data_IF_346187057060
#
_entry.id   IF_346187057060
#
_cell.length_a   1.000
_cell.length_b   1.000
_cell.length_c   1.000
_cell.angle_alpha   90.00
_cell.angle_beta   90.00
_cell.angle_gamma   90.00
#
_symmetry.space_group_name_H-M   'P 1'
#
loop_
_entity.id
_entity.type
_entity.pdbx_description
1 polymer ?
#
# COMPACT_ATOMS: atom_id res chain seq x y z
N UNK A 1 -16.62 -4.34 1.53
CA UNK A 1 -14.78 -4.76 2.17
C UNK A 1 -13.73 -3.73 1.02
N UNK A 2 -12.92 -2.97 1.67
CA UNK A 2 -12.38 -2.23 1.19
C UNK A 2 -11.24 -2.08 1.89
N UNK A 3 -9.68 -2.24 1.24
CA UNK A 3 -8.45 -2.43 1.43
C UNK A 3 -7.60 -1.56 1.17
N UNK A 4 -6.93 -1.08 2.25
CA UNK A 4 -5.43 0.00 1.91
C UNK A 4 -4.49 -0.52 1.89
N UNK A 5 -3.29 -0.64 1.07
CA UNK A 5 -2.42 -1.05 1.22
C UNK A 5 -1.46 -0.09 1.19
N UNK A 6 -0.62 0.11 2.53
CA UNK A 6 0.73 1.64 2.97
C UNK A 6 1.63 0.96 2.42
N UNK A 7 2.46 1.74 1.55
CA UNK A 7 3.71 1.48 1.05
C UNK A 7 4.66 2.56 1.58
N UNK A 8 5.73 2.46 2.65
CA UNK A 8 6.58 3.34 2.98
C UNK A 8 8.07 3.07 1.98
N UNK A 9 8.18 4.06 1.27
CA UNK A 9 9.61 3.73 0.64
C UNK A 9 10.97 5.28 0.45
N UNK A 10 11.46 4.31 0.01
CA UNK A 10 13.07 5.60 0.45
C UNK A 10 14.13 5.05 -1.07
N UNK A 11 14.06 5.76 -2.07
CA UNK A 11 15.11 5.57 -3.33
C UNK A 11 14.72 4.01 -3.92
N UNK A 12 13.49 3.91 -4.40
CA UNK A 12 12.96 2.85 -4.79
C UNK A 12 12.34 2.81 -5.76
N UNK A 13 12.90 3.84 -6.70
CA UNK A 13 12.20 4.00 -8.58
C UNK A 13 11.89 2.79 -9.59
N UNK A 14 13.45 1.62 -8.96
CA UNK A 14 13.53 0.92 -10.35
C UNK A 14 12.29 -0.16 -10.10
N UNK A 15 12.20 0.03 -8.11
CA UNK A 15 10.94 -1.08 -8.18
C UNK A 15 9.72 -1.00 -7.67
N UNK A 16 9.65 0.46 -8.38
CA UNK A 16 8.02 0.78 -7.66
C UNK A 16 7.14 0.49 -9.26
N UNK A 17 7.15 0.47 -10.21
CA UNK A 17 6.52 0.28 -11.12
C UNK A 17 6.15 -1.02 -11.55
N UNK A 18 7.18 -2.26 -11.21
CA UNK A 18 7.17 -3.67 -11.06
C UNK A 18 6.31 -3.87 -9.88
N UNK A 19 6.39 -3.75 -8.56
CA UNK A 19 5.56 -3.63 -7.49
C UNK A 19 3.75 -3.39 -7.67
N UNK A 20 3.80 -2.14 -8.40
CA UNK A 20 2.42 -1.39 -8.70
C UNK A 20 1.86 -2.85 -9.78
N UNK A 21 2.63 -3.43 -10.76
CA UNK A 21 1.93 -4.56 -11.67
C UNK A 21 1.62 -5.38 -11.01
N UNK A 22 2.46 -5.94 -10.12
CA UNK A 22 2.60 -7.33 -9.41
C UNK A 22 1.06 -7.38 -8.68
N UNK A 23 0.73 -5.64 -7.42
CA UNK A 23 -0.25 -5.25 -6.91
C UNK A 23 -1.54 -5.69 -7.90
N UNK A 24 -2.00 -5.03 -8.88
CA UNK A 24 -2.73 -5.20 -10.23
C UNK A 24 -3.02 -6.29 -10.40
N UNK A 25 -2.21 -6.95 -10.44
CA UNK A 25 -1.88 -8.79 -10.80
C UNK A 25 -2.96 -9.80 -9.65
N UNK A 26 -1.72 -9.17 -8.74
CA UNK A 26 -2.63 -10.56 -7.90
C UNK A 26 -4.19 -10.04 -7.04
N UNK A 27 -4.92 -8.74 -7.21
CA UNK A 27 -5.80 -8.73 -6.70
C UNK A 27 -7.29 -8.18 -8.19
N UNK A 28 -6.42 -8.96 -9.29
CA UNK A 28 -7.10 -8.95 -10.45
C UNK A 28 -8.63 -9.35 -10.23
N UNK A 29 -8.29 -10.47 -9.44
CA UNK A 29 -9.78 -11.09 -9.36
C UNK A 29 -10.63 -11.02 -8.59
N UNK A 30 -10.20 -10.04 -7.10
CA UNK A 30 -10.92 -9.75 -6.15
C UNK A 30 -12.08 -8.88 -6.58
N UNK A 31 -13.41 -8.91 -5.67
CA UNK A 31 -14.19 -8.20 -5.86
C UNK A 31 -14.37 -6.82 -4.91
N UNK A 32 -13.78 -7.13 -3.67
CA UNK A 32 -13.21 -5.64 -3.09
C UNK A 32 -12.54 -4.44 -3.89
N UNK A 33 -12.73 -3.26 -3.15
CA UNK A 33 -12.27 -2.42 -3.75
C UNK A 33 -10.97 -2.01 -2.75
N UNK A 34 -9.80 -1.42 -3.51
CA UNK A 34 -8.69 -1.41 -3.35
C UNK A 34 -7.97 -0.04 -3.32
N UNK A 35 -6.98 0.64 -2.52
CA UNK A 35 -6.27 1.79 -2.79
C UNK A 35 -4.45 1.69 -2.00
N UNK A 36 -3.69 2.14 -2.60
CA UNK A 36 -2.16 2.08 -2.79
C UNK A 36 -2.22 3.18 -2.30
N UNK A 37 -1.39 3.28 -1.47
CA UNK A 37 -0.75 4.54 -0.66
C UNK A 37 0.77 4.68 -0.76
N UNK A 38 1.16 5.05 -1.57
CA UNK A 38 3.05 5.43 -1.10
C UNK A 38 3.48 6.09 -0.67
N UNK A 39 4.31 6.13 0.38
CA UNK A 39 4.74 7.32 1.16
C UNK A 39 6.33 7.68 1.12
N UNK A 40 6.45 8.64 0.36
CA UNK A 40 7.70 8.38 -0.05
C UNK A 40 8.39 9.28 0.99
N UNK A 41 9.18 8.75 1.94
CA UNK A 41 10.09 9.31 2.85
C UNK A 41 11.26 10.27 2.23
N UNK A 42 11.46 11.08 1.46
CA UNK A 42 12.08 11.97 1.36
C UNK A 42 12.94 11.42 0.59
N UNK A 43 13.07 10.55 -1.14
CA UNK A 43 13.42 10.19 -1.48
C UNK A 43 14.25 11.06 -2.26
N UNK A 44 15.45 10.54 -3.09
CA UNK A 44 16.52 11.63 -3.63
C UNK A 44 16.59 11.19 -5.36
N UNK A 45 15.99 9.79 -5.75
CA UNK A 45 16.07 9.65 -6.43
C UNK A 45 14.70 10.19 -7.45
N UNK A 46 14.54 9.32 -8.65
CA UNK A 46 13.38 9.47 -9.62
C UNK A 46 11.73 8.75 -8.77
N UNK A 47 12.00 8.30 -7.08
CA UNK A 47 10.90 7.83 -6.53
C UNK A 47 9.42 8.56 -6.88
N UNK A 48 9.24 9.62 -6.84
CA UNK A 48 8.22 10.61 -6.69
C UNK A 48 7.92 10.70 -7.97
N UNK A 49 8.50 11.08 -9.18
CA UNK A 49 7.90 10.95 -10.47
C UNK A 49 7.30 9.70 -10.81
N UNK A 50 8.00 9.00 -10.53
CA UNK A 50 7.12 7.76 -11.06
C UNK A 50 6.05 7.20 -9.74
N UNK A 51 5.80 7.80 -8.53
CA UNK A 51 4.70 7.78 -8.27
C UNK A 51 3.44 8.73 -8.52
N UNK A 52 3.72 9.59 -8.82
CA UNK A 52 2.86 10.85 -9.26
C UNK A 52 2.54 10.20 -11.57
N UNK A 53 3.12 9.82 -11.61
CA UNK A 53 2.71 8.86 -13.01
C UNK A 53 1.78 7.61 -13.04
N UNK A 54 2.13 6.77 -11.88
CA UNK A 54 1.32 5.64 -11.36
C UNK A 54 -0.36 6.44 -10.81
N UNK A 55 -0.14 7.33 -9.99
CA UNK A 55 -0.85 8.41 -9.55
C UNK A 55 -2.07 8.37 -10.82
N UNK A 56 -1.63 9.49 -11.50
CA UNK A 56 -1.83 10.05 -13.17
C UNK A 56 -2.87 8.25 -13.45
N UNK A 57 -2.45 7.62 -13.97
CA UNK A 57 -2.24 6.27 -14.19
C UNK A 57 -3.54 5.42 -13.67
N UNK A 58 -3.12 5.57 -12.55
CA UNK A 58 -4.12 4.13 -11.51
C UNK A 58 -4.93 5.41 -10.57
N UNK A 59 -6.40 5.29 -11.05
CA UNK A 59 -7.35 5.81 -9.82
C UNK A 59 -6.87 5.83 -8.46
N UNK A 60 -6.69 4.17 -7.85
CA UNK A 60 -6.61 3.77 -6.87
C UNK A 60 -5.07 4.14 -6.49
N UNK A 61 -4.61 4.65 -7.11
CA UNK A 61 -3.14 5.43 -6.61
C UNK A 61 -3.29 6.93 -5.89
N UNK A 62 -2.42 6.48 -4.58
CA UNK A 62 -2.08 7.78 -3.70
C UNK A 62 -1.01 8.16 -3.45
N UNK A 63 -0.45 9.59 -3.77
CA UNK A 63 0.88 9.39 -3.02
C UNK A 63 1.19 10.30 -1.82
N UNK A 64 2.06 10.69 -1.27
CA UNK A 64 2.04 11.12 -0.24
C UNK A 64 3.66 11.33 -0.04
N UNK A 65 4.68 12.90 -0.06
CA UNK A 65 5.89 12.92 -0.27
C UNK A 65 5.79 13.91 1.25
N UNK A 66 7.44 13.00 1.69
CA UNK A 66 7.43 14.20 2.38
C UNK A 66 8.91 15.01 2.10
N UNK A 67 9.05 15.97 2.95
CA UNK A 67 10.32 16.75 1.97
C UNK A 67 11.89 16.35 2.55
N UNK A 68 11.84 15.37 3.43
CA UNK A 68 13.58 15.21 3.94
C UNK A 68 12.78 13.46 4.65
N UNK A 69 13.99 12.86 4.91
CA UNK A 69 13.50 11.62 5.71
C UNK A 69 13.65 11.73 6.96
N UNK A 70 12.27 11.06 6.76
CA UNK A 70 11.80 11.06 8.27
C UNK A 70 11.79 10.10 9.71
N UNK A 71 11.84 8.66 8.37
CA UNK A 71 11.88 7.44 8.92
C UNK A 71 10.67 6.69 8.57
N UNK A 72 10.91 4.98 8.70
CA UNK A 72 9.56 4.56 8.20
C UNK A 72 8.18 4.05 9.09
N UNK A 73 8.77 4.60 10.48
CA UNK A 73 7.44 5.24 11.35
C UNK A 73 6.55 6.04 10.81
N UNK A 74 7.44 6.89 10.56
CA UNK A 74 6.42 8.47 10.02
C UNK A 74 5.86 8.03 9.15
N UNK A 75 6.13 7.14 7.84
CA UNK A 75 5.71 6.90 6.83
C UNK A 75 4.55 6.20 7.41
N UNK A 76 4.72 5.14 8.06
CA UNK A 76 3.57 4.46 8.30
C UNK A 76 2.45 5.48 9.37
N UNK A 77 3.14 5.64 9.70
CA UNK A 77 1.47 6.93 10.72
C UNK A 77 1.25 7.68 9.41
N UNK A 78 1.26 8.33 8.50
CA UNK A 78 1.65 9.18 7.31
C UNK A 78 -0.26 7.99 6.59
N UNK A 79 0.43 6.88 6.08
CA UNK A 79 -0.14 6.39 5.47
C UNK A 79 -1.86 5.96 6.25
N UNK A 80 -1.29 5.28 7.43
CA UNK A 80 -2.37 5.09 7.99
C UNK A 80 -3.41 5.57 8.21
N UNK A 81 -2.75 7.31 8.58
CA UNK A 81 -3.80 8.19 8.96
C UNK A 81 -4.24 8.71 7.40
N UNK A 82 -3.68 8.65 6.30
CA UNK A 82 -4.80 8.68 5.17
C UNK A 82 -5.39 7.19 4.74
N UNK A 83 -5.45 6.34 4.87
CA UNK A 83 -6.52 5.28 4.75
C UNK A 83 -7.70 5.35 5.14
N UNK A 84 -8.60 4.86 4.10
CA UNK A 84 -9.53 4.79 3.90
C UNK A 84 -10.13 3.45 4.00
N UNK A 85 -9.67 2.32 3.62
CA UNK A 85 -10.39 1.12 3.67
C UNK A 85 -10.45 0.68 4.90
N UNK A 86 -11.43 -0.10 5.29
CA UNK A 86 -11.96 -1.28 6.51
C UNK A 86 -10.70 -1.86 7.49
N UNK A 87 -10.19 -2.39 6.12
CA UNK A 87 -8.78 -3.08 6.47
C UNK A 87 -7.79 -2.31 6.12
N UNK A 88 -6.15 -2.02 6.42
CA UNK A 88 -4.85 -1.96 6.11
C UNK A 88 -4.29 -2.77 5.93
N UNK A 89 -3.28 -2.97 4.92
CA UNK A 89 -2.16 -3.93 4.87
C UNK A 89 -0.96 -2.61 5.00
N UNK A 90 0.32 -3.58 4.86
CA UNK A 90 1.37 -2.39 4.73
C UNK A 90 2.56 -3.75 3.90
N UNK A 91 3.15 -2.50 2.84
CA UNK A 91 4.06 -3.67 1.95
C UNK A 91 5.35 -3.16 1.91
N UNK A 92 6.66 -3.82 1.96
CA UNK A 92 7.65 -2.93 1.59
C UNK A 92 7.90 -2.57 0.16
N UNK A 93 8.63 -1.86 -0.48
CA UNK A 93 8.83 -1.54 -1.45
C UNK A 93 9.75 -2.24 -2.70
N UNK A 94 10.16 -3.11 -2.14
CA UNK A 94 11.59 -3.33 -2.26
C UNK A 94 11.22 -5.18 -3.13
N UNK A 95 10.20 -5.13 -2.84
CA UNK A 95 9.85 -6.23 -3.73
C UNK A 95 9.99 -8.11 -3.01
N UNK A 96 10.14 -8.13 -1.88
CA UNK A 96 10.77 -8.97 -1.02
C UNK A 96 9.00 -9.46 -0.30
N UNK A 97 8.36 -8.52 0.01
CA UNK A 97 6.64 -8.80 0.19
C UNK A 97 6.36 -9.21 -1.04
N UNK A 98 5.55 -10.20 -0.82
CA UNK A 98 4.53 -10.75 -1.92
C UNK A 98 2.99 -9.85 -1.83
N UNK A 99 2.03 -9.70 -2.78
CA UNK A 99 1.15 -9.23 -2.93
C UNK A 99 0.23 -10.22 -2.83
N UNK A 100 0.43 -11.00 -3.27
CA UNK A 100 -0.84 -12.77 -3.04
C UNK A 100 -0.90 -13.09 -1.63
N UNK A 101 0.24 -12.63 -0.31
CA UNK A 101 -0.10 -12.86 0.87
C UNK A 101 -1.07 -11.65 1.31
N UNK A 102 -1.39 -10.65 0.77
CA UNK A 102 -2.64 -9.73 0.93
C UNK A 102 -3.64 -10.52 0.84
N UNK A 103 -3.54 -11.03 -0.64
CA UNK A 103 -4.97 -11.30 -1.76
C UNK A 103 -5.46 -12.68 -0.58
N UNK A 104 -4.22 -13.72 0.21
CA UNK A 104 -5.03 -15.12 0.92
C UNK A 104 -5.59 -14.74 2.07
N UNK A 105 -4.98 -13.72 2.78
CA UNK A 105 -5.26 -12.95 4.08
C UNK A 105 -6.46 -12.35 4.10
N UNK A 106 -7.41 -11.45 3.01
CA UNK A 106 -8.37 -11.06 2.57
C UNK A 106 -9.53 -12.15 2.11
N UNK A 107 -9.05 -13.01 1.90
CA UNK A 107 -9.82 -14.14 1.33
C UNK A 107 -10.38 -14.77 2.88
N UNK A 108 -8.94 -15.34 3.73
CA UNK A 108 -9.38 -15.66 5.18
C UNK A 108 -10.66 -14.69 5.86
N UNK A 109 -10.24 -13.20 5.86
CA UNK A 109 -10.89 -12.84 6.74
C UNK A 109 -12.61 -12.80 5.88
N UNK A 110 -12.57 -13.00 4.95
CA UNK A 110 -14.02 -13.14 4.46
C UNK A 110 -14.64 -14.40 4.90
N UNK A 111 -13.70 -15.65 4.01
CA UNK A 111 -14.12 -16.34 4.83
C UNK A 111 -14.54 -17.44 6.02
N UNK A 112 -13.92 -16.47 7.41
CA UNK A 112 -13.74 -17.26 8.04
C UNK A 112 -14.27 -15.61 9.40
N UNK A 113 -14.59 -14.94 8.62
CA UNK A 113 -15.78 -13.77 9.61
C UNK A 113 -14.66 -13.36 10.04
N UNK A 114 -13.26 -13.00 10.33
CA UNK A 114 -12.31 -12.51 11.31
C UNK A 114 -11.61 -11.27 11.29
N UNK A 115 -11.95 -10.38 12.22
CA UNK A 115 -11.68 -8.82 12.25
C UNK A 115 -10.03 -8.58 12.03
N UNK A 116 -9.39 -9.68 12.73
CA UNK A 116 -7.66 -9.66 12.41
C UNK A 116 -7.03 -10.88 12.16
N UNK A 117 -6.28 -10.93 11.41
CA UNK A 117 -5.45 -11.72 11.10
C UNK A 117 -3.86 -11.16 11.32
N UNK A 118 -2.64 -11.89 12.07
CA UNK A 118 -1.65 -11.47 12.06
C UNK A 118 -0.72 -10.50 10.99
N UNK A 119 -0.33 -9.32 10.73
CA UNK A 119 -0.08 -8.85 9.97
C UNK A 119 -0.99 -7.47 9.73
N UNK A 120 -2.27 -7.53 9.77
CA UNK A 120 -3.21 -6.88 9.42
C UNK A 120 -4.23 -6.44 10.42
N UNK A 121 -4.36 -4.27 10.12
CA UNK A 121 -5.43 -3.92 11.01
C UNK A 121 -6.76 -3.78 10.15
N UNK A 122 -7.83 -3.99 11.71
CA UNK A 122 -9.04 -3.01 10.89
C UNK A 122 -8.56 -1.71 11.21
N UNK A 123 -9.00 -0.56 10.39
CA UNK A 123 -9.04 0.45 10.45
C UNK A 123 -10.29 0.93 11.12
N UNK A 124 -10.06 1.41 12.41
CA UNK A 124 -11.38 2.22 12.68
C UNK A 124 -11.79 4.33 12.41
N UNK A 125 -12.67 4.12 12.03
CA UNK A 125 -12.67 5.58 11.39
C UNK A 125 -13.98 5.88 12.73
N UNK A 126 -13.53 6.18 13.26
CA UNK A 126 -14.25 7.31 14.75
C UNK A 126 -14.15 8.53 14.33
#
# INVERSE_FOLDING_TARGET
MTLSIVIPLLNEAESLPLLHEWIIKALEQETYEYEVLYIDDGSTDNSWNIISELAEAHPEVKGISFTRNYGKSQALHAGFSAAQGNYVATLDADLQDSPEEIQKMMDRLTEEQLDLISGWKKVRHD
#
